data_IF_311264925003
#
_entry.id   IF_311264925003
#
_cell.length_a   1.000
_cell.length_b   1.000
_cell.length_c   1.000
_cell.angle_alpha   90.00
_cell.angle_beta   90.00
_cell.angle_gamma   90.00
#
_symmetry.space_group_name_H-M   'P 1'
#
loop_
_entity.id
_entity.type
_entity.pdbx_description
1 polymer ?
#
# COMPACT_ATOMS: atom_id res chain seq x y z
N UNK A 1 56.02 43.49 37.47
CA UNK A 1 54.95 43.54 37.30
C UNK A 1 54.22 43.49 36.22
N UNK A 2 53.46 42.11 36.36
CA UNK A 2 52.87 41.70 35.34
C UNK A 2 51.77 42.17 35.16
N UNK A 3 51.23 42.63 33.70
CA UNK A 3 49.70 42.88 33.12
C UNK A 3 48.91 41.98 33.23
N UNK A 4 47.66 42.15 33.82
CA UNK A 4 46.78 41.50 33.21
C UNK A 4 45.47 41.48 32.20
N UNK A 5 46.31 40.20 31.38
CA UNK A 5 44.97 40.45 30.47
C UNK A 5 43.66 39.68 30.34
N UNK A 6 42.58 40.51 30.41
CA UNK A 6 41.14 40.15 30.62
C UNK A 6 40.49 39.80 29.27
N UNK A 7 40.70 38.35 29.18
CA UNK A 7 39.60 37.79 28.38
C UNK A 7 38.45 37.90 28.29
N UNK A 8 38.01 38.67 26.82
CA UNK A 8 36.41 39.23 27.24
C UNK A 8 35.61 37.64 26.22
N UNK A 9 35.35 36.61 26.76
CA UNK A 9 34.58 35.37 26.12
C UNK A 9 33.56 36.50 25.46
N UNK A 10 32.98 36.24 23.89
CA UNK A 10 32.16 36.89 23.69
C UNK A 10 31.07 35.23 23.28
N UNK A 11 30.14 35.90 24.22
CA UNK A 11 29.02 34.34 24.12
C UNK A 11 28.29 34.45 23.01
N UNK A 12 28.69 33.90 21.29
CA UNK A 12 27.69 34.26 20.63
C UNK A 12 26.69 33.09 20.76
N UNK A 13 25.30 33.90 20.89
CA UNK A 13 23.53 33.54 21.44
C UNK A 13 23.49 33.34 19.97
N UNK A 14 23.21 32.09 19.36
CA UNK A 14 22.97 31.37 17.95
C UNK A 14 21.41 31.74 18.40
N UNK A 15 20.87 32.19 17.77
CA UNK A 15 19.56 32.45 17.65
C UNK A 15 18.88 31.57 16.76
N UNK A 16 18.04 30.04 17.42
CA UNK A 16 17.41 29.63 16.16
C UNK A 16 16.33 30.26 15.62
N UNK A 17 15.88 30.27 13.93
CA UNK A 17 14.50 30.91 13.84
C UNK A 17 13.83 29.83 14.59
N UNK A 18 12.85 30.34 15.18
CA UNK A 18 11.22 29.26 15.39
C UNK A 18 10.48 29.09 13.58
N UNK A 19 10.99 27.31 13.88
CA UNK A 19 10.34 27.29 12.62
C UNK A 19 8.90 27.53 12.96
N UNK A 20 8.30 28.51 12.47
CA UNK A 20 7.12 28.86 11.85
C UNK A 20 6.35 27.57 11.95
N UNK A 21 5.45 26.95 12.89
CA UNK A 21 4.42 26.09 12.82
C UNK A 21 3.50 26.67 11.58
N UNK A 22 3.24 26.19 10.32
CA UNK A 22 2.45 26.31 9.41
C UNK A 22 1.01 26.49 9.89
N UNK A 23 0.56 27.60 9.67
CA UNK A 23 -1.16 27.69 10.74
C UNK A 23 -1.56 26.80 10.30
N UNK A 24 -2.59 25.74 10.77
CA UNK A 24 -3.44 24.58 10.02
C UNK A 24 -4.96 25.34 10.67
N UNK A 25 -5.56 25.95 9.65
CA UNK A 25 -7.32 25.63 9.92
C UNK A 25 -7.60 24.46 10.41
N UNK A 26 -8.67 24.34 11.43
CA UNK A 26 -8.40 22.82 11.88
C UNK A 26 -10.42 23.24 11.19
N UNK A 27 -10.67 22.09 10.56
CA UNK A 27 -12.35 21.81 9.95
C UNK A 27 -13.23 21.43 11.23
N UNK A 28 -12.28 20.26 12.43
CA UNK A 28 -12.90 19.57 13.33
C UNK A 28 -11.68 19.18 14.14
N UNK A 29 -12.02 18.83 15.28
CA UNK A 29 -11.25 17.86 16.21
C UNK A 29 -10.44 19.02 16.48
N UNK A 30 -8.83 18.21 16.69
CA UNK A 30 -8.11 19.03 17.44
C UNK A 30 -8.23 20.17 18.23
N UNK A 31 -7.15 21.18 18.69
CA UNK A 31 -6.91 22.40 19.85
C UNK A 31 -8.40 22.30 20.26
N UNK A 32 -9.15 22.82 19.46
CA UNK A 32 -10.73 23.21 19.38
C UNK A 32 -11.92 22.20 20.32
N UNK A 33 -11.33 20.96 19.96
CA UNK A 33 -12.23 19.77 20.13
C UNK A 33 -13.10 19.48 19.02
N UNK A 34 -14.02 18.88 18.98
CA UNK A 34 -15.36 18.25 18.18
C UNK A 34 -16.73 18.77 18.36
N UNK A 35 -16.91 19.46 17.63
CA UNK A 35 -18.47 19.41 17.24
C UNK A 35 -19.05 18.16 17.34
N UNK A 36 -19.01 17.21 17.88
CA UNK A 36 -20.04 16.17 18.63
C UNK A 36 -21.14 16.00 17.69
N UNK A 37 -21.87 17.29 17.96
CA UNK A 37 -23.70 16.92 17.60
C UNK A 37 -23.89 17.26 15.89
N UNK A 38 -22.84 17.32 15.32
CA UNK A 38 -22.65 17.59 13.81
C UNK A 38 -22.60 16.23 12.85
N UNK A 39 -21.91 15.40 13.46
CA UNK A 39 -22.03 13.91 12.96
C UNK A 39 -22.51 13.11 12.86
N UNK A 40 -23.11 12.34 12.04
CA UNK A 40 -23.93 11.38 11.34
C UNK A 40 -23.72 10.53 10.99
N UNK A 41 -23.93 9.19 10.76
CA UNK A 41 -23.53 8.03 10.59
C UNK A 41 -24.43 7.76 9.72
N UNK A 42 -24.48 7.33 8.42
CA UNK A 42 -25.21 6.59 7.22
C UNK A 42 -24.41 5.04 6.70
N UNK A 43 -25.51 3.99 6.91
CA UNK A 43 -25.02 2.77 6.06
C UNK A 43 -25.73 2.16 5.14
N UNK A 44 -24.78 1.16 4.36
CA UNK A 44 -25.60 0.55 3.47
C UNK A 44 -27.14 0.10 3.86
N UNK A 45 -27.48 0.12 4.42
CA UNK A 45 -29.41 -0.01 4.72
C UNK A 45 -29.76 1.03 3.92
N UNK A 46 -29.92 1.94 3.37
CA UNK A 46 -30.11 2.86 2.38
C UNK A 46 -29.99 2.44 0.82
N UNK A 47 -29.64 1.23 0.92
CA UNK A 47 -29.53 0.16 -0.50
C UNK A 47 -29.83 -1.03 0.15
N UNK A 48 -30.85 -0.92 1.02
CA UNK A 48 -31.50 -2.42 1.76
C UNK A 48 -29.81 -3.54 2.46
N UNK A 49 -28.83 -2.89 2.58
CA UNK A 49 -27.64 -3.54 3.15
C UNK A 49 -27.47 -4.03 4.31
N UNK A 50 -27.03 -4.68 5.30
CA UNK A 50 -25.94 -4.97 6.50
C UNK A 50 -25.06 -4.17 7.36
N UNK A 51 -25.15 -3.74 7.08
CA UNK A 51 -23.84 -2.80 7.33
C UNK A 51 -23.84 -2.29 8.97
N UNK A 52 -23.43 -2.24 10.00
CA UNK A 52 -23.92 -1.26 11.27
C UNK A 52 -22.49 -0.65 11.33
N UNK A 53 -22.68 0.36 11.91
CA UNK A 53 -22.03 2.16 12.49
C UNK A 53 -22.42 2.42 13.46
N UNK A 54 -21.39 3.40 14.50
CA UNK A 54 -21.65 3.92 15.70
C UNK A 54 -20.68 5.13 14.83
N UNK A 55 -20.86 6.32 15.73
CA UNK A 55 -19.97 7.75 16.22
C UNK A 55 -20.29 7.86 17.71
N UNK A 56 -18.79 7.68 18.28
CA UNK A 56 -19.03 8.38 19.22
C UNK A 56 -17.72 9.53 19.54
N UNK A 57 -17.30 9.79 20.71
CA UNK A 57 -16.15 11.04 20.63
C UNK A 57 -15.78 10.43 22.14
N UNK A 58 -14.32 10.14 22.30
CA UNK A 58 -13.12 9.75 23.45
C UNK A 58 -11.99 10.28 23.17
N UNK A 59 -11.07 11.01 24.26
CA UNK A 59 -9.97 10.96 24.36
C UNK A 59 -9.51 12.24 23.29
N UNK A 60 -10.64 12.48 23.22
CA UNK A 60 -10.48 13.98 21.72
C UNK A 60 -10.39 13.58 20.58
N UNK A 61 -11.23 12.19 20.41
CA UNK A 61 -10.83 11.36 19.43
C UNK A 61 -12.63 11.51 19.01
N UNK A 62 -12.61 11.40 17.30
CA UNK A 62 -13.95 11.04 16.57
C UNK A 62 -13.73 9.73 16.70
N UNK A 63 -14.58 8.81 16.92
CA UNK A 63 -14.46 6.98 17.02
C UNK A 63 -15.55 6.65 16.37
N UNK A 64 -15.34 6.16 15.27
CA UNK A 64 -15.84 5.63 14.11
C UNK A 64 -15.68 4.01 13.83
N UNK A 65 -16.70 3.48 14.37
CA UNK A 65 -16.67 1.92 14.39
C UNK A 65 -17.73 1.25 13.66
N UNK A 66 -17.81 0.10 13.62
CA UNK A 66 -18.69 -0.56 13.03
C UNK A 66 -18.55 -2.14 12.73
N UNK A 67 -19.13 -2.73 11.51
CA UNK A 67 -19.28 -4.02 11.26
C UNK A 67 -19.45 -3.99 9.85
N UNK A 68 -18.71 -3.88 8.55
CA UNK A 68 -18.89 -4.10 7.37
C UNK A 68 -19.50 -5.51 7.01
N UNK A 69 -21.14 -5.60 5.78
CA UNK A 69 -21.12 -6.55 5.85
C UNK A 69 -21.05 -6.61 4.36
N UNK A 70 -21.06 -7.56 3.69
CA UNK A 70 -20.48 -7.83 1.87
C UNK A 70 -22.01 -7.80 1.51
N UNK A 71 -23.14 -8.26 2.04
CA UNK A 71 -24.01 -9.00 1.35
C UNK A 71 -24.92 -7.60 1.50
N UNK A 72 -25.33 -6.75 0.43
CA UNK A 72 -25.33 -5.47 -0.16
C UNK A 72 -24.62 -4.17 -0.92
N UNK A 73 -24.86 -3.42 0.33
CA UNK A 73 -23.83 -2.28 -0.31
C UNK A 73 -22.64 -2.08 0.20
N UNK A 74 -22.01 -2.62 0.99
CA UNK A 74 -20.97 -3.18 1.73
C UNK A 74 -20.62 -1.67 1.96
N UNK A 75 -21.18 -0.99 3.11
CA UNK A 75 -20.05 0.51 2.97
C UNK A 75 -21.00 1.43 4.64
N UNK A 76 -19.83 1.65 5.23
CA UNK A 76 -20.21 2.91 6.46
C UNK A 76 -19.82 4.27 6.25
N UNK A 77 -20.69 5.47 6.67
CA UNK A 77 -19.96 6.30 6.59
C UNK A 77 -20.08 7.58 7.89
N UNK A 78 -19.41 8.34 8.35
CA UNK A 78 -19.35 9.44 9.47
C UNK A 78 -20.04 11.11 8.43
N UNK A 79 -20.40 11.46 8.66
CA UNK A 79 -20.25 12.72 7.62
C UNK A 79 -21.06 13.88 8.67
N UNK A 80 -20.73 15.13 7.91
CA UNK A 80 -21.23 16.18 8.58
C UNK A 80 -21.29 17.12 7.09
N UNK A 81 -22.13 18.32 7.85
CA UNK A 81 -21.90 19.45 6.48
C UNK A 81 -20.95 20.40 7.63
N UNK A 82 -20.75 21.12 6.36
CA UNK A 82 -19.37 22.50 6.21
C UNK A 82 -19.77 23.49 5.18
N UNK A 83 -19.08 24.51 5.50
CA UNK A 83 -19.40 25.56 4.45
C UNK A 83 -17.98 26.22 4.49
N UNK A 84 -17.15 25.68 3.59
CA UNK A 84 -15.77 25.72 3.32
C UNK A 84 -15.36 26.40 1.72
N UNK A 85 -14.43 27.16 1.56
CA UNK A 85 -13.24 27.34 0.59
C UNK A 85 -12.30 27.16 0.32
N UNK A 86 -12.11 26.01 0.10
CA UNK A 86 -10.42 25.39 -0.54
C UNK A 86 -9.79 25.52 -1.80
N UNK A 87 -10.41 27.06 -2.08
CA UNK A 87 -9.89 27.54 -3.44
C UNK A 87 -8.27 27.79 -2.85
N UNK A 88 -6.88 27.52 -3.50
CA UNK A 88 -5.67 27.87 -3.41
C UNK A 88 -5.16 27.01 -2.38
N UNK A 89 -5.62 26.23 -1.17
CA UNK A 89 -5.51 25.18 -0.51
C UNK A 89 -4.79 24.26 -1.17
N UNK A 90 -3.52 23.83 -0.29
CA UNK A 90 -2.87 22.29 -0.99
C UNK A 90 -3.77 21.16 -0.65
N UNK A 91 -4.19 20.99 0.77
CA UNK A 91 -5.37 19.81 1.14
C UNK A 91 -6.02 19.97 2.66
N UNK A 92 -6.07 18.74 2.38
CA UNK A 92 -6.17 18.52 3.79
C UNK A 92 -5.48 17.16 4.56
N UNK A 93 -5.26 17.51 5.77
CA UNK A 93 -4.43 16.46 7.02
C UNK A 93 -5.68 15.93 8.14
N UNK A 94 -5.88 14.15 8.06
CA UNK A 94 -6.12 13.43 8.49
C UNK A 94 -5.43 13.03 9.60
N UNK A 95 -5.93 13.69 11.04
CA UNK A 95 -4.78 12.93 11.70
C UNK A 95 -5.85 11.87 12.77
N UNK A 96 -4.92 10.64 12.71
CA UNK A 96 -5.76 9.60 13.51
C UNK A 96 -4.43 9.28 14.53
N UNK A 97 -5.32 8.09 14.88
CA UNK A 97 -4.27 6.79 16.09
C UNK A 97 -4.50 6.05 15.00
N UNK A 98 -2.94 5.37 14.98
CA UNK A 98 -2.40 4.32 13.93
C UNK A 98 -3.36 2.91 14.84
N UNK A 99 -3.48 2.10 14.28
CA UNK A 99 -4.24 0.51 14.69
C UNK A 99 -2.65 -0.39 15.14
N UNK A 100 -3.18 -0.96 15.92
CA UNK A 100 -2.43 -2.17 16.67
C UNK A 100 -1.93 -3.54 15.16
N UNK A 101 -0.24 -3.52 15.11
CA UNK A 101 0.05 -4.49 14.67
C UNK A 101 -0.49 -5.95 15.27
N UNK A 102 -1.69 -6.24 14.08
CA UNK A 102 -1.99 -7.93 14.94
C UNK A 102 -1.54 -8.70 13.55
N UNK A 103 -0.84 -8.56 12.04
CA UNK A 103 -0.92 -9.15 11.05
C UNK A 103 -2.26 -8.80 10.22
N UNK A 104 -2.83 -7.87 10.41
CA UNK A 104 -4.23 -7.45 9.51
C UNK A 104 -3.31 -6.52 8.86
N UNK A 105 -4.70 -6.44 7.63
CA UNK A 105 -4.19 -5.38 6.43
C UNK A 105 -4.83 -3.71 7.44
N UNK A 106 -4.24 -2.83 6.97
CA UNK A 106 -4.71 -1.36 7.92
C UNK A 106 -5.98 -1.61 7.34
N UNK A 107 -6.86 -0.54 8.06
CA UNK A 107 -7.90 -0.13 7.51
C UNK A 107 -7.92 1.19 6.59
N UNK A 108 -8.67 0.74 5.21
CA UNK A 108 -8.50 1.55 4.13
C UNK A 108 -9.53 2.84 4.86
N UNK A 109 -9.51 3.80 4.10
CA UNK A 109 -10.78 4.79 4.30
C UNK A 109 -10.67 5.97 2.97
N UNK A 110 -11.76 6.53 2.76
CA UNK A 110 -12.16 7.51 2.01
C UNK A 110 -12.20 8.86 2.63
N UNK A 111 -11.87 9.92 2.13
CA UNK A 111 -12.22 11.16 2.65
C UNK A 111 -13.34 11.31 1.31
N UNK A 112 -14.60 11.82 1.52
CA UNK A 112 -15.35 12.09 0.59
C UNK A 112 -15.77 13.70 0.77
N UNK A 113 -15.45 15.10 0.04
CA UNK A 113 -16.09 16.30 -0.25
C UNK A 113 -16.94 16.61 -0.53
N UNK A 114 -18.10 17.46 -1.14
CA UNK A 114 -19.17 17.17 -1.94
C UNK A 114 -19.66 19.08 -1.56
N UNK A 115 -19.72 19.36 -2.86
CA UNK A 115 -20.18 20.74 -3.37
C UNK A 115 -21.89 20.84 -2.90
N UNK A 116 -22.06 19.78 -2.89
CA UNK A 116 -24.08 19.97 -2.60
C UNK A 116 -24.56 19.71 -3.88
N UNK A 117 -23.82 19.17 -4.59
CA UNK A 117 -23.78 18.82 -6.40
C UNK A 117 -23.01 17.05 -7.03
N UNK A 118 -22.04 17.45 -6.52
CA UNK A 118 -20.66 16.68 -6.57
C UNK A 118 -20.39 16.26 -5.32
N UNK A 119 -19.75 14.97 -5.65
CA UNK A 119 -18.91 14.28 -4.55
C UNK A 119 -17.97 13.90 -4.45
N UNK A 120 -16.55 13.78 -4.59
CA UNK A 120 -15.14 13.15 -4.73
C UNK A 120 -14.59 13.03 -3.68
N UNK A 121 -14.07 11.38 -3.87
CA UNK A 121 -13.45 10.96 -2.68
C UNK A 121 -11.95 11.10 -2.92
N UNK A 122 -11.07 11.36 -1.71
CA UNK A 122 -9.66 10.92 -1.65
C UNK A 122 -9.34 9.44 -0.61
N UNK A 123 -8.73 8.77 -0.95
CA UNK A 123 -8.12 7.61 -0.43
C UNK A 123 -6.96 8.19 0.91
N UNK A 124 -7.27 7.21 1.89
CA UNK A 124 -6.10 7.14 3.12
C UNK A 124 -6.43 5.77 3.67
N UNK A 125 -4.99 5.20 4.21
CA UNK A 125 -5.11 4.25 5.25
C UNK A 125 -4.77 4.69 6.72
N UNK A 126 -5.64 4.12 7.75
CA UNK A 126 -5.37 4.23 8.69
C UNK A 126 -4.11 3.17 9.39
N UNK A 127 -2.77 3.63 9.56
CA UNK A 127 -1.36 3.52 9.59
C UNK A 127 -1.37 2.01 11.13
N UNK A 128 -0.61 0.89 10.32
CA UNK A 128 0.03 0.02 11.53
C UNK A 128 0.98 0.73 12.38
N UNK A 129 1.00 0.52 14.20
CA UNK A 129 2.23 0.67 14.99
C UNK A 129 2.08 -0.42 15.79
N UNK A 130 3.46 -0.42 16.36
CA UNK A 130 3.80 -1.82 17.29
C UNK A 130 3.62 -1.10 18.46
N UNK A 131 2.99 0.66 18.97
CA UNK A 131 2.73 0.42 20.26
C UNK A 131 1.18 1.04 19.87
N UNK A 132 0.24 0.99 21.13
CA UNK A 132 -0.92 1.76 20.80
C UNK A 132 -0.24 3.07 21.18
N UNK A 133 -1.63 4.01 20.61
CA UNK A 133 -1.61 5.42 21.30
C UNK A 133 -0.78 6.04 20.02
N UNK A 134 -0.06 5.95 19.17
CA UNK A 134 0.89 6.51 18.18
C UNK A 134 -0.06 7.10 17.65
N UNK A 135 0.42 8.33 17.20
CA UNK A 135 -0.68 9.19 16.09
C UNK A 135 0.10 9.39 14.75
N UNK A 136 -0.90 8.85 13.86
CA UNK A 136 -0.38 9.56 12.62
C UNK A 136 -1.21 10.14 11.72
N UNK A 137 -0.56 10.67 10.49
CA UNK A 137 -1.02 11.80 9.77
C UNK A 137 -1.22 11.16 8.68
N UNK A 138 -2.17 11.72 7.75
CA UNK A 138 -2.41 11.21 6.32
C UNK A 138 -2.80 12.61 5.64
N UNK A 139 -1.63 13.30 4.41
CA UNK A 139 -2.10 14.23 3.81
C UNK A 139 -2.75 13.65 2.04
N UNK A 140 -3.80 14.48 2.12
CA UNK A 140 -4.66 14.37 1.05
C UNK A 140 -4.86 15.66 0.03
N UNK A 141 -3.86 15.82 -0.74
CA UNK A 141 -3.98 17.14 -1.58
C UNK A 141 -5.42 17.05 -2.62
N UNK A 142 -5.59 18.80 -2.58
CA UNK A 142 -7.28 18.88 -3.42
C UNK A 142 -7.11 18.26 -5.11
N UNK A 143 -6.07 17.62 -5.53
CA UNK A 143 -5.53 16.79 -6.75
C UNK A 143 -6.51 15.86 -6.59
N UNK A 144 -6.05 15.29 -5.51
CA UNK A 144 -6.70 13.72 -5.22
C UNK A 144 -8.29 13.14 -5.03
N UNK A 145 -8.82 14.45 -4.63
CA UNK A 145 -10.24 13.78 -4.72
C UNK A 145 -10.90 14.32 -6.26
N UNK A 146 -10.69 13.03 -6.73
CA UNK A 146 -10.78 12.76 -8.09
C UNK A 146 -11.58 11.84 -8.45
N UNK A 147 -12.26 10.77 -7.45
CA UNK A 147 -13.36 10.12 -7.34
C UNK A 147 -14.33 10.08 -6.83
N UNK A 148 -15.29 10.63 -8.12
CA UNK A 148 -16.76 10.82 -8.01
C UNK A 148 -17.15 9.57 -7.10
N UNK A 149 -18.16 9.79 -6.13
CA UNK A 149 -19.58 9.49 -5.58
C UNK A 149 -20.43 8.68 -6.41
N UNK A 150 -21.22 8.09 -5.46
CA UNK A 150 -22.21 7.16 -6.45
C UNK A 150 -23.44 8.12 -6.70
N UNK A 151 -23.25 7.86 -8.41
CA UNK A 151 -24.65 8.34 -8.94
C UNK A 151 -23.75 9.53 -9.46
N UNK A 152 -22.53 10.51 -9.40
CA UNK A 152 -22.17 11.31 -9.81
C UNK A 152 -21.22 11.32 -11.11
N UNK A 153 -21.78 10.03 -12.05
CA UNK A 153 -21.28 10.22 -13.59
C UNK A 153 -21.14 10.84 -14.33
N UNK A 154 -21.85 12.05 -14.46
CA UNK A 154 -22.10 13.80 -14.66
C UNK A 154 -20.38 14.63 -14.24
N UNK A 155 -20.52 14.15 -13.68
CA UNK A 155 -19.60 15.33 -12.40
C UNK A 155 -18.22 15.15 -13.33
N UNK A 156 -17.84 16.47 -13.27
CA UNK A 156 -16.73 16.62 -14.33
C UNK A 156 -15.58 16.33 -12.53
N UNK A 157 -15.66 17.75 -11.81
CA UNK A 157 -14.63 18.18 -11.01
C UNK A 157 -15.48 18.56 -9.60
N UNK A 158 -14.18 18.24 -8.50
CA UNK A 158 -15.33 19.22 -7.18
C UNK A 158 -15.21 20.45 -7.02
N UNK A 159 -16.05 21.27 -6.89
CA UNK A 159 -16.05 22.64 -6.72
C UNK A 159 -15.48 23.56 -5.72
N UNK A 160 -13.94 23.59 -5.45
CA UNK A 160 -13.69 23.40 -3.70
C UNK A 160 -14.00 25.42 -3.51
N UNK A 161 -14.67 26.38 -4.40
CA UNK A 161 -15.01 27.40 -3.73
C UNK A 161 -16.51 27.20 -2.99
N UNK A 162 -16.72 26.02 -2.54
CA UNK A 162 -18.20 25.88 -2.36
C UNK A 162 -18.17 24.57 -1.73
N UNK A 163 -17.56 23.86 -0.83
CA UNK A 163 -17.15 22.57 -0.14
C UNK A 163 -18.34 22.73 0.72
N UNK A 164 -19.50 21.63 0.82
CA UNK A 164 -20.55 21.56 1.63
C UNK A 164 -20.92 20.08 2.65
N UNK A 165 -20.29 19.64 2.13
CA UNK A 165 -20.08 18.33 3.45
C UNK A 165 -18.95 17.66 2.98
N UNK A 166 -18.59 16.74 4.20
CA UNK A 166 -17.38 15.97 4.99
C UNK A 166 -18.04 14.94 5.15
N UNK A 167 -17.22 13.75 4.77
CA UNK A 167 -17.94 12.44 4.96
C UNK A 167 -16.40 11.65 5.53
N UNK A 168 -16.65 10.55 5.94
CA UNK A 168 -15.47 9.34 5.97
C UNK A 168 -15.94 8.17 6.04
N UNK A 169 -15.75 7.64 5.04
CA UNK A 169 -16.17 6.43 4.20
C UNK A 169 -15.13 4.91 4.54
N UNK A 170 -16.10 3.71 5.13
CA UNK A 170 -15.12 2.27 5.05
C UNK A 170 -16.42 1.93 3.81
N UNK A 171 -15.08 1.24 2.89
CA UNK A 171 -16.04 0.68 1.82
C UNK A 171 -15.28 -0.69 1.48
N UNK A 172 -16.38 -1.70 1.50
CA UNK A 172 -15.44 -2.90 0.73
C UNK A 172 -14.61 -4.03 1.86
N UNK A 173 -14.87 -3.54 3.13
CA UNK A 173 -13.71 -4.04 3.74
C UNK A 173 -14.14 -5.06 4.86
N UNK A 174 -14.88 -6.14 4.63
CA UNK A 174 -15.86 -6.65 5.69
C UNK A 174 -15.52 -7.63 6.50
N UNK A 175 -16.56 -7.23 7.83
CA UNK A 175 -15.64 -6.96 9.14
C UNK A 175 -15.90 -6.39 10.11
N UNK A 176 -15.60 -6.17 11.06
CA UNK A 176 -15.69 -5.19 12.84
C UNK A 176 -13.84 -4.14 12.16
N UNK A 177 -14.99 -2.86 12.43
CA UNK A 177 -13.43 -2.01 11.85
C UNK A 177 -14.05 -1.20 13.21
N UNK A 178 -12.75 0.04 13.53
CA UNK A 178 -12.20 1.07 14.13
C UNK A 178 -11.20 2.29 13.74
N UNK A 179 -12.10 3.09 13.44
CA UNK A 179 -11.58 4.42 12.95
C UNK A 179 -11.04 5.43 14.67
N UNK A 180 -10.10 5.93 15.03
CA UNK A 180 -9.90 6.84 15.51
C UNK A 180 -9.25 8.10 15.33
N UNK A 181 -9.98 9.17 14.82
CA UNK A 181 -9.56 10.38 14.20
C UNK A 181 -9.96 11.54 15.07
N UNK A 182 -8.20 12.00 15.25
CA UNK A 182 -8.51 13.43 16.42
C UNK A 182 -8.32 14.81 15.80
N UNK A 183 -8.55 14.64 14.36
CA UNK A 183 -8.21 16.14 14.08
C UNK A 183 -8.62 15.92 12.06
N UNK A 184 -9.04 17.10 11.55
CA UNK A 184 -9.16 17.54 10.02
C UNK A 184 -8.55 18.91 10.46
N UNK A 185 -7.56 18.82 9.51
CA UNK A 185 -7.57 20.22 9.22
C UNK A 185 -7.03 20.77 7.66
N UNK A 186 -7.00 21.77 7.05
CA UNK A 186 -6.87 22.38 5.76
C UNK A 186 -5.29 23.05 5.97
N UNK A 187 -4.50 23.06 5.17
CA UNK A 187 -3.24 23.32 4.89
C UNK A 187 -2.63 23.81 3.51
N UNK A 188 -1.90 25.03 3.33
CA UNK A 188 -1.63 25.44 2.64
C UNK A 188 -0.65 24.98 1.73
N UNK A 189 0.24 24.06 2.28
CA UNK A 189 1.61 23.54 1.71
C UNK A 189 1.12 22.21 2.45
N UNK A 190 1.74 20.71 1.53
CA UNK A 190 2.22 19.78 1.66
C UNK A 190 3.10 19.78 3.04
N UNK A 191 2.44 18.77 4.31
CA UNK A 191 3.27 18.39 5.23
C UNK A 191 4.21 17.45 5.50
N UNK A 192 5.48 17.65 5.89
CA UNK A 192 6.37 16.70 5.97
C UNK A 192 5.95 15.30 7.17
N UNK A 193 5.06 14.11 6.74
CA UNK A 193 4.79 13.14 7.50
C UNK A 193 5.42 12.21 7.45
N UNK A 194 6.00 11.92 8.45
CA UNK A 194 6.73 10.57 8.58
C UNK A 194 5.61 9.13 8.97
N UNK A 195 5.77 8.18 8.61
CA UNK A 195 4.92 7.20 8.48
C UNK A 195 5.44 6.26 10.11
N UNK A 196 4.36 5.91 10.92
CA UNK A 196 4.96 4.63 12.01
C UNK A 196 5.62 3.59 11.49
N UNK A 197 6.65 3.35 12.47
CA UNK A 197 7.58 2.24 12.18
C UNK A 197 6.89 1.14 12.64
N UNK A 198 6.99 0.09 12.04
CA UNK A 198 6.19 -1.46 12.43
C UNK A 198 7.54 -2.50 13.05
N UNK A 199 7.40 -2.69 14.28
CA UNK A 199 8.38 -4.21 14.54
C UNK A 199 7.65 -5.02 14.63
N UNK A 200 7.82 -6.17 14.13
CA UNK A 200 7.38 -7.69 13.85
C UNK A 200 8.31 -8.41 15.24
N UNK A 201 7.46 -9.26 15.83
CA UNK A 201 7.73 -10.33 16.68
C UNK A 201 8.22 -11.53 15.99
N UNK A 202 7.93 -11.57 15.04
CA UNK A 202 8.05 -13.16 14.19
C UNK A 202 8.05 -12.61 12.95
N UNK A 203 8.61 -13.55 11.96
CA UNK A 203 8.34 -14.02 10.63
C UNK A 203 6.77 -14.32 10.06
N UNK A 204 5.80 -14.98 11.44
CA UNK A 204 4.79 -15.15 10.85
C UNK A 204 4.07 -14.00 10.79
N UNK A 205 4.40 -12.99 11.34
CA UNK A 205 3.15 -11.87 12.30
C UNK A 205 3.64 -11.03 10.57
N UNK A 206 5.13 -11.37 9.89
CA UNK A 206 4.91 -10.46 8.98
C UNK A 206 4.33 -11.40 7.58
N UNK A 207 4.33 -12.02 7.29
CA UNK A 207 3.79 -12.98 6.48
C UNK A 207 2.55 -12.98 6.52
N UNK A 208 1.86 -13.02 7.89
CA UNK A 208 0.09 -12.15 7.38
C UNK A 208 -0.47 -11.23 7.59
N UNK A 209 0.70 -10.36 7.96
CA UNK A 209 0.39 -8.82 7.40
C UNK A 209 0.55 -8.64 6.07
N UNK A 210 1.68 -9.09 5.26
CA UNK A 210 1.94 -9.01 4.03
C UNK A 210 0.65 -9.89 3.15
N UNK A 211 0.52 -10.87 3.24
CA UNK A 211 -0.76 -11.42 3.06
C UNK A 211 -2.23 -10.84 3.03
N UNK A 212 -2.61 -10.55 4.74
CA UNK A 212 -3.55 -9.57 4.75
C UNK A 212 -3.64 -8.45 3.73
N UNK A 213 -2.76 -7.67 3.73
CA UNK A 213 -2.76 -6.69 2.67
C UNK A 213 -2.66 -7.35 1.57
N UNK A 214 -2.31 -7.82 0.80
CA UNK A 214 -2.50 -8.73 -0.67
C UNK A 214 -4.03 -8.78 -0.56
N UNK A 215 -4.53 -9.80 0.26
CA UNK A 215 -5.87 -10.05 0.11
C UNK A 215 -6.92 -8.80 0.45
N UNK A 216 -7.14 -8.04 1.47
CA UNK A 216 -8.04 -6.55 1.66
C UNK A 216 -7.36 -5.99 0.00
N UNK A 217 -6.18 -5.71 -0.27
CA UNK A 217 -6.21 -4.55 -1.56
C UNK A 217 -6.66 -5.12 -2.85
N UNK A 218 -6.47 -6.52 -2.95
CA UNK A 218 -6.79 -6.96 -4.28
C UNK A 218 -8.64 -7.32 -4.01
N UNK A 219 -9.58 -7.14 -2.80
CA UNK A 219 -10.72 -7.28 -2.92
C UNK A 219 -10.97 -6.03 -3.55
N UNK A 220 -10.63 -4.86 -3.04
CA UNK A 220 -11.01 -3.46 -2.87
C UNK A 220 -10.68 -3.19 -4.51
N UNK A 221 -9.62 -3.31 -4.74
CA UNK A 221 -9.38 -3.18 -6.60
C UNK A 221 -10.30 -3.92 -7.30
N UNK A 222 -10.96 -4.94 -6.71
CA UNK A 222 -11.81 -5.41 -7.91
C UNK A 222 -12.97 -5.45 -7.92
N UNK A 223 -13.73 -4.79 -6.86
CA UNK A 223 -14.66 -4.26 -6.36
C UNK A 223 -14.84 -2.39 -7.30
N UNK A 224 -13.16 -2.27 -7.68
CA UNK A 224 -13.17 -0.86 -8.75
C UNK A 224 -13.04 0.19 -7.74
N UNK A 225 -12.20 0.03 -6.57
CA UNK A 225 -11.79 0.92 -5.60
C UNK A 225 -9.90 0.84 -5.80
N UNK A 226 -9.84 1.19 -6.82
CA UNK A 226 -8.34 1.24 -6.72
C UNK A 226 -6.99 1.78 -5.83
N UNK A 227 -7.57 2.78 -5.52
CA UNK A 227 -7.29 4.37 -5.22
C UNK A 227 -7.03 3.31 -3.51
N UNK A 228 -8.22 2.79 -2.83
CA UNK A 228 -8.06 2.21 -1.82
C UNK A 228 -6.79 0.94 -0.96
N UNK A 229 -6.96 0.35 -2.31
CA UNK A 229 -6.31 -0.83 -2.37
C UNK A 229 -4.55 0.07 -2.38
N UNK A 230 -4.63 1.37 -3.07
CA UNK A 230 -3.22 1.60 -3.37
C UNK A 230 -2.86 2.36 -1.83
N UNK A 231 -4.16 2.90 -1.05
CA UNK A 231 -3.48 3.55 -0.18
C UNK A 231 -2.81 2.16 1.17
N UNK A 232 -4.07 1.50 0.98
CA UNK A 232 -3.38 -0.10 2.49
C UNK A 232 -2.17 -0.69 1.65
N UNK A 233 -1.67 -0.98 0.46
CA UNK A 233 -0.18 -1.43 -0.12
C UNK A 233 0.59 -0.36 0.65
N UNK A 234 0.55 1.10 0.60
CA UNK A 234 1.35 2.22 0.73
C UNK A 234 1.57 2.50 2.55
N UNK A 235 0.46 2.09 2.95
CA UNK A 235 0.53 2.64 4.39
C UNK A 235 1.74 1.21 5.15
N UNK A 236 1.64 0.12 4.04
CA UNK A 236 2.35 -1.14 4.79
C UNK A 236 3.55 -1.01 4.20
N UNK A 237 3.71 -0.77 3.00
CA UNK A 237 5.13 -0.99 2.72
C UNK A 237 5.85 1.04 3.33
N UNK A 238 5.48 1.88 3.48
CA UNK A 238 6.16 2.98 4.41
C UNK A 238 6.46 2.58 5.94
N UNK A 239 4.96 2.36 6.31
CA UNK A 239 5.75 1.79 7.83
C UNK A 239 6.94 0.67 7.88
N UNK A 240 6.88 -0.38 7.26
CA UNK A 240 8.11 -1.01 7.15
C UNK A 240 9.65 -0.48 6.23
N UNK A 241 9.02 0.58 5.64
CA UNK A 241 10.32 1.44 5.26
C UNK A 241 10.83 2.21 6.64
N UNK A 242 9.94 2.41 7.25
CA UNK A 242 10.49 3.30 8.54
C UNK A 242 11.02 2.69 9.81
N UNK A 243 10.35 1.23 9.72
CA UNK A 243 11.25 0.54 10.55
C UNK A 243 12.26 0.24 10.26
N UNK A 244 12.70 -0.28 8.81
CA UNK A 244 14.30 -0.26 8.38
C UNK A 244 14.82 0.86 8.56
N UNK A 245 14.41 1.77 9.19
CA UNK A 245 15.62 3.16 8.81
C UNK A 245 15.20 3.65 7.90
N UNK A 246 14.63 3.87 6.67
CA UNK A 246 15.18 3.83 5.60
C UNK A 246 14.04 5.45 5.92
N UNK A 247 14.73 6.33 5.23
CA UNK A 247 14.25 7.80 4.70
C UNK A 247 13.29 7.17 3.75
N UNK A 248 11.89 8.16 3.53
CA UNK A 248 11.20 7.60 2.21
C UNK A 248 11.50 7.22 1.03
N UNK A 249 12.51 8.13 0.52
CA UNK A 249 12.92 7.90 -0.81
C UNK A 249 13.88 7.03 -1.18
N UNK A 250 14.07 5.70 -0.42
CA UNK A 250 15.06 4.48 -0.39
C UNK A 250 14.52 3.61 -0.42
N UNK A 251 12.93 3.32 -0.16
CA UNK A 251 12.09 2.36 -0.16
C UNK A 251 11.60 1.19 -1.81
N UNK A 252 11.65 1.91 -2.54
CA UNK A 252 11.25 1.14 -3.68
C UNK A 252 9.74 2.00 -4.36
N UNK A 253 8.94 2.37 -2.92
CA UNK A 253 7.45 3.37 -2.91
C UNK A 253 8.02 4.60 -3.80
N UNK A 254 8.74 5.11 -3.31
CA UNK A 254 9.09 6.30 -4.10
C UNK A 254 9.20 6.70 -5.73
N UNK A 255 9.74 5.65 -6.01
CA UNK A 255 8.83 5.99 -7.77
C UNK A 255 7.68 5.77 -7.68
N UNK A 256 6.56 5.92 -7.22
CA UNK A 256 5.57 6.03 -7.40
C UNK A 256 4.99 7.06 -6.54
N UNK A 257 4.44 7.87 -7.37
CA UNK A 257 3.54 9.36 -6.76
C UNK A 257 3.08 8.74 -5.60
N UNK A 258 3.20 10.09 -4.21
CA UNK A 258 2.01 9.44 -3.31
C UNK A 258 1.10 9.50 -3.10
N UNK A 259 0.28 10.04 -4.68
CA UNK A 259 -1.24 9.67 -4.43
C UNK A 259 -1.09 9.34 -6.38
N UNK A 260 -1.96 8.63 -6.59
CA UNK A 260 -2.78 8.52 -8.01
C UNK A 260 -3.93 8.75 -8.42
N UNK A 261 -3.91 9.55 -9.74
CA UNK A 261 -5.02 10.66 -10.28
C UNK A 261 -5.89 9.70 -11.36
N UNK A 262 -6.62 9.05 -11.43
CA UNK A 262 -7.27 9.09 -12.80
C UNK A 262 -7.07 7.04 -12.42
N UNK A 263 -7.46 6.68 -13.75
CA UNK A 263 -7.70 5.06 -13.37
C UNK A 263 -6.26 4.58 -14.16
N UNK A 264 -5.67 5.13 -15.60
CA UNK A 264 -4.41 4.09 -15.86
C UNK A 264 -3.12 4.89 -14.56
N UNK A 265 -3.21 5.73 -14.16
CA UNK A 265 -2.25 6.26 -12.47
C UNK A 265 -2.16 5.28 -12.12
N UNK A 266 -3.67 5.14 -11.30
CA UNK A 266 -4.51 3.69 -10.19
C UNK A 266 -3.65 2.85 -10.52
N UNK A 267 -3.56 2.69 -11.87
CA UNK A 267 -3.50 1.15 -12.59
C UNK A 267 -1.74 0.60 -12.77
N UNK A 268 -1.00 1.99 -12.48
CA UNK A 268 0.22 1.93 -12.61
C UNK A 268 1.09 1.88 -11.63
N UNK A 269 0.44 2.78 -10.51
CA UNK A 269 0.81 2.63 -9.10
C UNK A 269 0.26 1.46 -8.04
N UNK A 270 -1.05 1.00 -8.30
CA UNK A 270 -1.33 0.15 -7.25
C UNK A 270 -0.38 -1.74 -7.99
N UNK A 271 -0.50 -1.87 -9.14
CA UNK A 271 0.41 -2.86 -9.90
C UNK A 271 1.95 -2.53 -9.63
N UNK A 272 2.68 -1.52 -9.50
CA UNK A 272 3.82 -1.14 -9.26
C UNK A 272 4.19 -1.46 -7.61
N UNK A 273 3.54 -1.03 -6.46
CA UNK A 273 3.20 -1.24 -4.71
C UNK A 273 3.19 -2.60 -4.49
N UNK A 274 2.30 -3.45 -5.41
CA UNK A 274 1.94 -4.53 -5.60
C UNK A 274 3.32 -5.56 -5.67
N UNK A 275 3.84 -5.59 -6.90
CA UNK A 275 5.30 -5.91 -6.64
C UNK A 275 5.98 -5.55 -5.99
N UNK A 276 6.20 -4.55 -5.27
CA UNK A 276 7.02 -4.08 -4.06
C UNK A 276 7.05 -5.28 -3.24
N UNK A 277 5.46 -5.41 -2.96
CA UNK A 277 4.99 -6.38 -1.66
C UNK A 277 5.35 -7.83 -2.26
N UNK A 278 5.05 -8.05 -3.11
CA UNK A 278 5.71 -9.64 -3.42
C UNK A 278 6.82 -9.82 -3.37
N UNK A 279 7.80 -8.89 -3.87
CA UNK A 279 9.02 -8.90 -3.81
C UNK A 279 9.66 -9.03 -2.17
N UNK A 280 8.83 -8.49 -1.41
CA UNK A 280 9.05 -8.18 -0.06
C UNK A 280 8.64 -9.47 0.47
N UNK A 281 8.13 -10.19 0.20
CA UNK A 281 7.51 -11.70 0.84
C UNK A 281 8.22 -12.39 0.29
N UNK A 282 8.69 -12.91 -1.33
CA UNK A 282 9.49 -13.76 -1.55
C UNK A 282 10.75 -13.67 -1.20
N UNK A 283 11.32 -12.20 -0.58
CA UNK A 283 12.85 -11.91 0.01
C UNK A 283 12.53 -12.92 1.28
N UNK A 284 11.71 -12.83 2.45
CA UNK A 284 11.32 -12.92 3.32
C UNK A 284 11.15 -14.43 3.32
N UNK A 285 10.34 -15.44 2.15
CA UNK A 285 10.24 -16.59 2.56
C UNK A 285 11.53 -17.59 2.03
N UNK A 286 12.55 -16.67 1.09
CA UNK A 286 13.81 -17.30 0.82
C UNK A 286 14.82 -17.32 1.99
N UNK A 287 14.51 -16.57 2.81
CA UNK A 287 15.74 -16.33 3.94
C UNK A 287 14.90 -16.57 5.48
N UNK A 288 14.41 -16.82 5.82
CA UNK A 288 13.76 -17.27 6.76
C UNK A 288 14.56 -16.56 8.17
N UNK A 289 14.82 -14.90 8.28
CA UNK A 289 15.25 -14.57 9.05
C UNK A 289 15.16 -14.89 10.51
N UNK A 290 16.32 -14.92 11.57
CA UNK A 290 15.74 -14.87 12.78
C UNK A 290 15.12 -13.24 12.81
N UNK A 291 14.88 -13.57 14.09
CA UNK A 291 13.63 -11.93 14.38
C UNK A 291 14.60 -10.81 14.39
N UNK A 292 15.57 -10.91 15.03
CA UNK A 292 16.95 -9.81 14.89
C UNK A 292 17.18 -9.72 13.91
N UNK A 293 17.16 -10.47 13.04
CA UNK A 293 17.30 -10.13 11.41
C UNK A 293 16.67 -9.77 10.47
N UNK A 294 15.42 -9.30 11.06
CA UNK A 294 14.17 -9.55 10.05
C UNK A 294 14.00 -8.07 9.30
N UNK A 295 15.33 -7.11 10.17
CA UNK A 295 14.81 -5.82 9.48
C UNK A 295 15.69 -5.66 8.91
N UNK A 296 17.01 -6.52 8.58
CA UNK A 296 17.71 -6.40 7.74
C UNK A 296 17.43 -7.23 6.22
N UNK A 297 16.20 -8.04 6.59
CA UNK A 297 16.06 -8.79 5.35
C UNK A 297 15.16 -7.89 4.80
N UNK A 298 14.18 -7.41 4.77
CA UNK A 298 13.38 -6.51 4.77
C UNK A 298 14.07 -5.05 4.15
N UNK A 299 15.21 -4.49 4.66
CA UNK A 299 16.24 -3.77 3.81
C UNK A 299 16.79 -4.34 3.06
N UNK A 300 17.15 -5.16 2.75
CA UNK A 300 17.54 -6.12 1.74
C UNK A 300 16.71 -5.86 0.04
N UNK A 301 15.23 -6.08 0.59
CA UNK A 301 14.19 -6.51 -0.12
C UNK A 301 13.65 -5.51 -0.81
N UNK A 302 13.50 -4.62 0.52
CA UNK A 302 12.30 -2.95 -0.15
C UNK A 302 13.32 -2.20 -1.41
N UNK A 303 14.82 -2.57 -1.37
CA UNK A 303 15.51 -2.02 -2.07
C UNK A 303 16.38 -0.75 -1.51
N UNK A 304 17.56 0.06 -1.42
CA UNK A 304 18.24 0.48 -1.27
C UNK A 304 19.60 0.41 -2.08
N UNK A 305 19.32 -0.03 -3.37
CA UNK A 305 20.37 -0.23 -4.75
C UNK A 305 20.48 0.84 -5.32
N UNK A 306 21.32 1.71 -4.72
CA UNK A 306 22.05 3.05 -5.33
C UNK A 306 22.27 2.71 -6.35
N UNK A 307 23.57 1.61 -6.35
CA UNK A 307 23.98 1.50 -7.66
C UNK A 307 23.98 0.22 -8.86
N UNK A 308 22.58 -0.36 -8.82
CA UNK A 308 22.25 -1.51 -9.85
C UNK A 308 20.58 -0.84 -10.16
N UNK A 309 20.42 0.26 -10.83
CA UNK A 309 19.34 0.58 -11.87
C UNK A 309 18.71 0.42 -12.77
N UNK A 310 19.91 -1.12 -13.02
CA UNK A 310 19.80 -2.11 -14.21
C UNK A 310 18.99 -3.15 -13.99
N UNK A 311 18.95 -3.21 -12.60
CA UNK A 311 18.27 -5.12 -12.78
C UNK A 311 16.70 -4.86 -12.03
N UNK A 312 16.76 -3.83 -10.76
CA UNK A 312 15.40 -3.70 -10.76
C UNK A 312 14.09 -3.45 -11.43
N UNK A 313 14.89 -2.23 -13.06
CA UNK A 313 13.53 -1.82 -13.96
C UNK A 313 13.68 -3.15 -15.26
N UNK A 314 14.37 -4.31 -14.59
CA UNK A 314 14.28 -5.23 -15.76
C UNK A 314 13.08 -6.28 -15.47
N UNK A 315 12.57 -6.27 -14.29
CA UNK A 315 10.77 -6.69 -13.81
C UNK A 315 9.79 -6.14 -14.65
N UNK A 316 9.56 -4.57 -14.32
CA UNK A 316 8.72 -4.23 -14.61
C UNK A 316 8.50 -4.05 -15.87
N UNK A 317 9.53 -4.44 -17.04
CA UNK A 317 9.33 -3.90 -18.97
C UNK A 317 8.98 -5.45 -19.40
N UNK A 318 8.55 -6.05 -19.08
CA UNK A 318 8.48 -7.81 -19.57
C UNK A 318 7.45 -8.71 -19.00
N UNK A 319 6.55 -8.59 -20.16
CA UNK A 319 6.01 -8.41 -21.84
C UNK A 319 4.29 -8.04 -21.46
N UNK A 320 3.87 -7.75 -23.03
CA UNK A 320 2.53 -7.66 -23.57
C UNK A 320 2.43 -9.27 -24.08
N UNK A 321 1.07 -9.64 -23.60
CA UNK A 321 0.44 -11.26 -23.83
C UNK A 321 1.23 -11.22 -25.44
N UNK A 322 2.18 -12.19 -25.80
CA UNK A 322 2.69 -12.39 -27.05
C UNK A 322 4.10 -11.65 -27.59
N UNK A 323 4.70 -11.07 -26.64
CA UNK A 323 5.35 -9.65 -27.34
C UNK A 323 7.06 -10.55 -27.21
N UNK A 324 8.13 -10.02 -27.80
CA UNK A 324 9.15 -10.72 -27.75
C UNK A 324 10.16 -9.79 -26.86
N UNK A 325 10.71 -10.39 -25.54
CA UNK A 325 11.80 -9.69 -25.14
C UNK A 325 13.07 -10.01 -25.62
N UNK A 326 13.76 -8.76 -25.93
CA UNK A 326 15.16 -8.25 -26.66
C UNK A 326 15.98 -8.83 -25.26
N UNK A 327 17.09 -9.54 -25.52
CA UNK A 327 18.27 -9.73 -24.53
C UNK A 327 19.11 -9.23 -25.10
N UNK A 328 20.21 -8.44 -24.13
CA UNK A 328 21.28 -7.58 -24.63
C UNK A 328 22.44 -7.95 -23.62
N UNK A 329 23.56 -7.50 -24.13
CA UNK A 329 24.54 -8.47 -23.66
C UNK A 329 25.76 -7.34 -24.27
N UNK A 330 26.22 -6.46 -23.50
CA UNK A 330 27.31 -5.10 -23.74
C UNK A 330 26.64 -4.45 -24.74
N UNK A 331 25.07 -4.09 -24.79
CA UNK A 331 24.63 -3.20 -25.42
C UNK A 331 24.13 -3.95 -26.59
N UNK A 332 24.76 -4.97 -27.13
CA UNK A 332 24.13 -5.24 -28.71
C UNK A 332 23.35 -6.14 -28.06
N UNK A 333 22.03 -6.67 -28.61
CA UNK A 333 20.98 -7.87 -28.89
C UNK A 333 21.96 -8.85 -29.51
N UNK A 334 21.59 -9.55 -28.05
CA UNK A 334 22.36 -11.13 -28.96
C UNK A 334 21.08 -12.45 -28.46
N UNK A 335 20.04 -12.03 -28.03
CA UNK A 335 18.89 -13.19 -28.28
C UNK A 335 17.55 -12.55 -27.96
N UNK A 336 16.81 -12.90 -29.11
CA UNK A 336 15.29 -12.73 -28.77
C UNK A 336 14.37 -13.85 -27.79
N UNK A 337 13.97 -13.41 -26.87
CA UNK A 337 13.32 -14.57 -26.15
C UNK A 337 11.52 -14.31 -26.24
N UNK A 338 10.73 -15.42 -27.11
CA UNK A 338 9.08 -15.45 -26.94
C UNK A 338 8.85 -15.36 -25.76
N UNK A 339 7.71 -14.30 -25.05
CA UNK A 339 7.19 -14.08 -24.13
C UNK A 339 6.02 -15.67 -23.99
N UNK A 340 6.44 -16.86 -24.37
CA UNK A 340 5.61 -17.97 -24.90
C UNK A 340 5.80 -18.88 -23.20
N UNK A 341 6.67 -18.65 -22.23
CA UNK A 341 7.05 -19.26 -21.05
C UNK A 341 6.48 -18.88 -19.78
N UNK A 342 5.57 -17.68 -19.82
CA UNK A 342 4.85 -17.07 -18.72
C UNK A 342 3.64 -16.71 -19.02
N UNK A 343 2.84 -17.43 -18.24
CA UNK A 343 1.07 -17.20 -18.52
C UNK A 343 0.46 -16.56 -17.36
N UNK A 344 0.49 -15.39 -17.00
CA UNK A 344 -0.39 -14.09 -16.03
C UNK A 344 -1.61 -14.56 -16.27
N UNK A 345 -2.71 -14.66 -15.54
CA UNK A 345 -3.96 -14.53 -15.88
C UNK A 345 -4.74 -13.75 -16.14
N UNK A 346 -4.22 -12.45 -16.29
CA UNK A 346 -4.46 -11.51 -17.51
C UNK A 346 -4.45 -12.17 -19.11
N UNK A 347 -4.02 -13.12 -19.48
CA UNK A 347 -3.32 -13.69 -20.90
C UNK A 347 -5.09 -14.86 -21.02
N UNK A 348 -6.31 -14.47 -21.72
CA UNK A 348 -7.28 -15.27 -22.23
C UNK A 348 -6.61 -16.54 -22.97
N UNK A 349 -5.47 -16.61 -23.82
CA UNK A 349 -5.49 -17.52 -24.56
C UNK A 349 -4.27 -18.96 -23.82
N UNK A 350 -4.23 -18.84 -22.47
CA UNK A 350 -3.36 -20.20 -21.71
C UNK A 350 -4.29 -21.32 -20.97
N UNK A 351 -5.51 -21.49 -21.86
CA UNK A 351 -5.70 -22.28 -21.16
C UNK A 351 -5.55 -23.57 -21.32
N UNK A 352 -4.56 -24.17 -22.53
CA UNK A 352 -4.15 -25.15 -23.67
C UNK A 352 -2.81 -25.25 -22.88
N UNK A 353 -2.30 -23.87 -22.79
CA UNK A 353 -0.66 -23.69 -22.13
C UNK A 353 -0.14 -24.06 -20.92
N UNK A 354 -0.88 -24.17 -20.06
CA UNK A 354 -0.56 -24.08 -18.63
C UNK A 354 -0.59 -26.20 -18.17
N UNK A 355 -0.76 -26.87 -19.04
CA UNK A 355 -0.76 -28.73 -18.74
C UNK A 355 0.65 -28.45 -18.44
N UNK A 356 1.17 -29.53 -17.92
CA UNK A 356 2.61 -30.03 -17.71
C UNK A 356 3.15 -30.48 -19.01
N UNK A 357 4.36 -30.79 -19.15
CA UNK A 357 5.48 -31.16 -20.87
C UNK A 357 5.62 -32.79 -20.16
N UNK A 358 4.15 -33.68 -20.95
CA UNK A 358 3.91 -34.78 -20.84
C UNK A 358 4.85 -35.67 -21.38
N UNK A 359 6.07 -35.10 -22.60
CA UNK A 359 7.45 -35.69 -22.14
C UNK A 359 8.67 -35.10 -21.38
N UNK A 360 8.65 -34.28 -20.65
CA UNK A 360 9.52 -34.05 -19.62
C UNK A 360 9.79 -34.80 -18.87
N UNK A 361 11.34 -35.56 -18.45
CA UNK A 361 11.58 -36.35 -18.06
C UNK A 361 12.81 -35.51 -17.15
N UNK A 362 13.14 -36.07 -15.81
CA UNK A 362 14.33 -35.01 -15.24
C UNK A 362 14.43 -36.49 -14.24
N UNK A 363 16.19 -36.68 -14.38
CA UNK A 363 17.10 -37.49 -14.14
C UNK A 363 17.73 -37.20 -12.84
N UNK A 364 17.75 -37.85 -11.73
CA UNK A 364 18.12 -37.84 -10.32
C UNK A 364 18.70 -39.02 -9.58
N UNK A 365 20.22 -39.00 -9.69
CA UNK A 365 20.93 -39.79 -8.41
C UNK A 365 19.92 -40.39 -7.47
N UNK A 366 19.43 -41.57 -6.85
CA UNK A 366 18.67 -42.02 -5.59
C UNK A 366 19.29 -42.79 -5.44
N UNK A 367 20.11 -43.28 -4.41
CA UNK A 367 20.37 -44.36 -3.73
C UNK A 367 21.52 -45.05 -4.57
N UNK A 368 22.52 -44.09 -5.06
CA UNK A 368 23.62 -44.88 -6.43
C UNK A 368 22.76 -45.11 -7.66
N UNK A 369 21.40 -45.06 -7.78
CA UNK A 369 20.92 -45.11 -9.39
C UNK A 369 20.11 -43.91 -9.89
N UNK A 370 20.36 -43.76 -10.86
CA UNK A 370 19.87 -42.93 -11.83
C UNK A 370 18.49 -43.61 -12.10
N UNK A 371 17.40 -42.51 -11.61
CA UNK A 371 16.12 -42.46 -11.31
C UNK A 371 15.25 -41.19 -12.43
N UNK A 372 14.70 -41.57 -13.01
CA UNK A 372 13.63 -41.13 -14.26
C UNK A 372 12.04 -40.22 -12.97
N UNK A 373 12.26 -39.14 -13.04
CA UNK A 373 10.61 -38.60 -12.39
C UNK A 373 9.71 -37.97 -13.61
N UNK A 374 8.68 -37.93 -13.55
CA UNK A 374 7.76 -37.36 -14.67
C UNK A 374 6.76 -36.03 -13.85
N UNK A 375 6.46 -34.99 -14.59
CA UNK A 375 5.49 -33.53 -14.59
C UNK A 375 5.03 -34.64 -13.33
N UNK A 376 3.86 -35.20 -13.14
CA UNK A 376 2.98 -35.91 -12.53
C UNK A 376 3.51 -36.69 -11.25
N UNK A 377 4.62 -36.26 -11.05
CA UNK A 377 5.44 -36.90 -10.12
C UNK A 377 5.79 -35.97 -9.36
N UNK A 378 6.25 -34.93 -9.63
CA UNK A 378 6.40 -33.66 -9.50
C UNK A 378 6.04 -32.47 -8.66
N UNK A 379 5.57 -31.60 -7.37
CA UNK A 379 7.14 -32.04 -6.69
C UNK A 379 6.93 -33.24 -5.65
N UNK A 380 8.16 -33.91 -5.83
CA UNK A 380 8.42 -34.98 -4.66
C UNK A 380 10.15 -34.80 -3.95
N UNK A 381 9.87 -35.60 -2.73
CA UNK A 381 11.27 -35.54 -2.01
C UNK A 381 13.00 -35.51 -2.57
N UNK A 382 12.62 -35.54 -3.66
CA UNK A 382 14.11 -35.69 -4.64
C UNK A 382 13.61 -34.32 -5.86
N UNK A 383 13.06 -33.92 -5.98
CA UNK A 383 12.99 -33.51 -6.80
C UNK A 383 12.03 -32.01 -6.72
N UNK A 384 12.43 -30.87 -6.81
CA UNK A 384 11.71 -29.61 -6.50
C UNK A 384 11.32 -28.85 -7.78
N UNK A 385 10.17 -27.64 -8.02
CA UNK A 385 9.91 -27.41 -8.91
C UNK A 385 11.02 -26.41 -9.15
N UNK A 386 11.67 -25.41 -8.14
CA UNK A 386 12.94 -24.87 -8.42
C UNK A 386 13.81 -25.43 -9.07
N UNK A 387 14.42 -26.44 -9.16
CA UNK A 387 15.53 -27.67 -9.17
C UNK A 387 15.48 -26.78 -11.02
N UNK A 388 16.87 -27.16 -11.45
CA UNK A 388 17.49 -26.64 -12.29
C UNK A 388 17.19 -27.73 -13.62
N UNK A 389 16.47 -28.04 -14.78
CA UNK A 389 17.01 -28.88 -15.69
C UNK A 389 17.57 -28.78 -16.48
N UNK A 390 17.98 -29.40 -18.28
CA UNK A 390 19.02 -29.23 -18.94
C UNK A 390 18.16 -28.02 -19.74
N UNK A 391 19.21 -27.61 -20.20
CA UNK A 391 19.21 -26.04 -20.98
C UNK A 391 18.95 -24.36 -20.17
N UNK A 392 19.27 -24.90 -18.73
CA UNK A 392 19.23 -24.12 -17.33
C UNK A 392 17.44 -23.08 -17.16
N UNK A 393 17.03 -24.43 -17.34
CA UNK A 393 15.27 -23.85 -16.88
C UNK A 393 14.90 -24.88 -16.05
N UNK A 394 14.01 -24.13 -15.36
CA UNK A 394 13.54 -24.52 -13.81
C UNK A 394 12.77 -25.82 -14.22
N UNK A 395 12.29 -26.86 -13.11
CA UNK A 395 11.45 -27.60 -13.36
C UNK A 395 10.33 -27.37 -13.69
N UNK A 396 9.64 -26.27 -13.25
CA UNK A 396 8.51 -25.81 -12.71
C UNK A 396 7.97 -25.07 -14.12
N UNK A 397 8.94 -24.86 -15.58
CA UNK A 397 8.66 -24.27 -16.54
C UNK A 397 8.26 -25.58 -17.49
N UNK A 398 8.36 -26.76 -17.31
CA UNK A 398 8.10 -27.53 -17.55
C UNK A 398 7.03 -28.65 -17.39
N UNK A 399 7.07 -29.05 -15.84
CA UNK A 399 6.00 -29.59 -14.75
C UNK A 399 4.96 -28.51 -14.44
N UNK A 400 4.25 -27.27 -15.31
CA UNK A 400 3.83 -26.37 -14.77
C UNK A 400 2.48 -26.26 -14.18
N UNK A 401 1.39 -27.25 -14.96
CA UNK A 401 0.86 -27.51 -13.62
C UNK A 401 0.61 -28.41 -12.11
N UNK A 402 1.74 -29.56 -12.20
CA UNK A 402 2.34 -30.02 -11.19
C UNK A 402 2.81 -29.26 -10.07
N UNK A 403 3.90 -28.13 -10.67
CA UNK A 403 3.99 -27.05 -9.81
C UNK A 403 3.02 -25.66 -9.33
N UNK A 404 2.30 -26.01 -10.12
CA UNK A 404 1.27 -24.31 -9.86
C UNK A 404 1.94 -23.01 -10.36
N UNK A 405 2.94 -23.62 -11.36
CA UNK A 405 3.14 -22.48 -12.12
C UNK A 405 2.79 -21.08 -12.87
N UNK A 406 1.32 -22.50 -13.34
CA UNK A 406 0.40 -21.05 -13.76
C UNK A 406 -0.48 -20.63 -12.55
N UNK A 407 -0.46 -19.38 -12.20
CA UNK A 407 -1.31 -18.92 -11.22
C UNK A 407 -2.20 -17.50 -11.50
#
# INVERSE_FOLDING_TARGET
MPSSFFRRTFLVLLSCPALSAASADYLDGGPSGWDESSWRVQTDNVMGGRSTASVSFSDGALVFAGNINLNGGGFANVRKNVSLDLTGRAGIVVEMEADALEGKAPLAMNLQLSDGRCSFSAAFAVPLATREGVVARAFLPTAAFDKRGYGNWWCDRLKLSSVRAVRFYVLYQGGPFVARIRSVSIVDRPPSIAPPAIAFTSWGEAEALLSSTIQAGVFMWNKGYRDLCIAVYRSVLESLAAAAGFEVSCSGVTKFPAHAVGNSAEQTVGMGLRLVIDDVRDALAEKKPAADELGAALDAAMGCCADEMKKCVRLAKKGRCGGWIPVKKNGALVEKWRTENHCPKSCDSCAERCADDAAFRIVKTVGGKSKKFRCAQIPNAHVRCTDMAPKKRRVREFCRASCKFCG
#
